data_IF_090749176116
#
_entry.id   IF_090749176116
#
_cell.length_a   1.000
_cell.length_b   1.000
_cell.length_c   1.000
_cell.angle_alpha   90.00
_cell.angle_beta   90.00
_cell.angle_gamma   90.00
#
_symmetry.space_group_name_H-M   'P 1'
#
loop_
_entity.id
_entity.type
_entity.pdbx_description
1 polymer ?
#
# COMPACT_ATOMS: atom_id res chain seq x y z
N UNK A 1 24.34 5.27 19.36
CA UNK A 1 23.60 4.75 17.97
C UNK A 1 22.43 5.56 18.16
N UNK A 2 21.47 5.84 17.37
CA UNK A 2 19.63 7.09 17.21
C UNK A 2 19.15 5.63 16.66
N UNK A 3 18.62 5.27 17.64
CA UNK A 3 17.62 3.65 17.01
C UNK A 3 16.43 4.81 16.81
N UNK A 4 15.83 4.27 15.06
CA UNK A 4 14.73 4.47 14.49
C UNK A 4 13.49 3.83 14.74
N UNK A 5 12.98 4.10 15.17
CA UNK A 5 11.15 3.18 15.39
C UNK A 5 9.74 3.75 14.38
N UNK A 6 9.72 2.33 14.15
CA UNK A 6 8.22 2.07 13.56
C UNK A 6 7.65 2.59 14.25
N UNK A 7 6.27 3.52 13.66
CA UNK A 7 5.07 3.79 14.25
C UNK A 7 3.74 3.38 13.60
N UNK A 8 3.44 1.91 13.81
CA UNK A 8 2.07 1.68 13.44
C UNK A 8 0.96 2.33 13.49
N UNK A 9 0.99 2.98 14.70
CA UNK A 9 -0.14 4.07 14.45
C UNK A 9 -0.01 5.17 13.63
N UNK A 10 0.50 5.43 12.57
CA UNK A 10 1.04 6.43 12.23
C UNK A 10 0.96 6.39 10.56
N UNK A 11 0.70 4.78 10.27
CA UNK A 11 0.43 4.51 8.63
C UNK A 11 -0.79 5.27 8.26
N UNK A 12 -0.60 5.85 7.27
CA UNK A 12 -1.87 6.16 6.28
C UNK A 12 -2.86 5.33 6.08
N UNK A 13 -4.09 5.34 5.98
CA UNK A 13 -5.26 4.57 5.42
C UNK A 13 -5.17 4.28 4.14
N UNK A 14 -6.06 3.50 3.52
CA UNK A 14 -5.60 2.64 2.41
C UNK A 14 -5.75 4.16 1.34
N UNK A 15 -6.76 5.22 1.10
CA UNK A 15 -7.20 6.14 0.50
C UNK A 15 -5.80 6.97 0.28
N UNK A 16 -5.17 7.42 1.21
CA UNK A 16 -3.91 8.12 1.14
C UNK A 16 -2.77 7.30 0.90
N UNK A 17 -2.75 5.95 1.22
CA UNK A 17 -1.03 5.03 0.50
C UNK A 17 -1.62 5.13 -0.74
N UNK A 18 -3.28 4.45 -1.67
CA UNK A 18 -3.43 4.56 -2.94
C UNK A 18 -2.95 6.40 -3.87
N UNK A 19 -3.08 7.15 -2.80
CA UNK A 19 -3.32 8.75 -3.80
C UNK A 19 -1.42 8.89 -3.47
N UNK A 20 -0.75 7.97 -2.78
CA UNK A 20 1.21 8.68 -2.67
C UNK A 20 1.49 7.59 -3.92
N UNK A 21 0.77 6.83 -4.60
CA UNK A 21 0.93 5.98 -5.60
C UNK A 21 0.12 6.53 -6.96
N UNK A 22 -0.40 7.89 -7.22
CA UNK A 22 -1.01 7.94 -8.06
C UNK A 22 -2.56 7.06 -8.17
N UNK A 23 -3.13 6.54 -7.63
CA UNK A 23 -3.39 4.99 -7.73
C UNK A 23 -5.22 5.98 -6.67
N UNK A 24 -6.49 5.16 -7.78
CA UNK A 24 -7.66 5.55 -7.11
C UNK A 24 -8.55 4.20 -7.33
N UNK A 25 -8.76 3.52 -5.95
CA UNK A 25 -9.89 2.36 -6.12
C UNK A 25 -11.48 2.74 -7.02
N UNK A 26 -11.83 2.07 -7.39
CA UNK A 26 -13.15 1.97 -8.53
C UNK A 26 -13.88 1.50 -7.37
N UNK A 27 -15.83 1.92 -7.74
CA UNK A 27 -16.16 1.08 -6.71
C UNK A 27 -16.34 0.16 -5.46
N UNK A 28 -16.10 0.33 -4.37
CA UNK A 28 -15.86 -0.42 -3.61
C UNK A 28 -17.85 -1.60 -3.55
N UNK A 29 -17.40 -2.86 -3.09
CA UNK A 29 -17.89 -3.75 -3.01
C UNK A 29 -18.74 -4.41 -1.83
N UNK A 30 -19.86 -5.00 -1.75
CA UNK A 30 -19.99 -5.21 -0.41
C UNK A 30 -19.44 -5.70 0.78
N UNK A 31 -18.36 -6.54 -0.27
CA UNK A 31 -17.29 -7.41 1.20
C UNK A 31 -16.39 -6.32 1.64
N UNK A 32 -16.12 -4.46 0.88
CA UNK A 32 -14.71 -3.98 1.51
C UNK A 32 -14.07 -4.22 0.60
N UNK A 33 -13.80 -4.41 -0.92
CA UNK A 33 -13.48 -4.53 -1.82
C UNK A 33 -12.93 -3.41 -2.68
N UNK A 34 -12.26 -2.61 -2.81
CA UNK A 34 -12.04 -1.99 -4.57
C UNK A 34 -10.93 -2.09 -5.32
N UNK A 35 -10.99 -2.24 -6.50
CA UNK A 35 -10.49 -2.54 -7.67
C UNK A 35 -9.52 -1.16 -8.18
N UNK A 36 -8.30 -1.76 -8.47
CA UNK A 36 -7.43 -0.09 -8.84
C UNK A 36 -6.32 -1.22 -10.23
N UNK A 37 -5.31 -0.28 -10.55
CA UNK A 37 -4.24 -0.87 -11.26
C UNK A 37 -3.27 -1.71 -10.38
N UNK A 38 -2.48 -2.56 -10.82
CA UNK A 38 -1.23 -3.21 -9.87
C UNK A 38 -0.11 -1.87 -10.02
N UNK A 39 0.12 -1.68 -8.94
CA UNK A 39 1.76 -0.84 -9.20
C UNK A 39 3.30 -1.31 -9.31
N UNK A 40 2.89 -3.20 -8.70
CA UNK A 40 4.06 -4.03 -8.53
C UNK A 40 4.35 -4.36 -10.44
N UNK A 41 3.57 -4.60 -10.98
CA UNK A 41 3.72 -4.89 -12.63
C UNK A 41 3.68 -3.71 -13.86
N UNK A 42 3.42 -2.99 -13.07
CA UNK A 42 2.94 -1.72 -14.17
C UNK A 42 1.69 -2.69 -15.42
N UNK A 43 0.66 -2.42 -14.88
CA UNK A 43 -0.47 -2.62 -16.11
C UNK A 43 -1.60 -1.86 -16.54
N UNK A 44 -2.04 -1.90 -17.88
CA UNK A 44 -3.35 -0.75 -18.28
C UNK A 44 -4.56 -1.43 -17.79
N UNK A 45 -4.42 -2.20 -17.20
CA UNK A 45 -6.30 -3.19 -16.75
C UNK A 45 -6.34 -3.32 -15.32
N UNK A 46 -7.08 -2.79 -14.11
CA UNK A 46 -7.06 -2.70 -13.08
C UNK A 46 -6.87 -4.24 -12.49
N UNK A 47 -6.14 -4.79 -11.74
CA UNK A 47 -6.52 -6.24 -11.35
C UNK A 47 -5.81 -6.12 -9.84
N UNK A 48 -5.20 -5.29 -9.36
CA UNK A 48 -5.49 -5.10 -8.05
C UNK A 48 -6.42 -4.71 -7.31
N UNK A 49 -6.95 -5.84 -6.11
CA UNK A 49 -8.20 -5.74 -5.26
C UNK A 49 -7.45 -5.32 -4.12
N UNK A 50 -7.94 -4.50 -3.38
CA UNK A 50 -7.59 -3.99 -1.82
C UNK A 50 -8.85 -3.48 -0.91
N UNK A 51 -8.53 -3.88 0.46
CA UNK A 51 -10.20 -3.74 1.36
C UNK A 51 -9.33 -2.35 1.75
N UNK A 52 -10.38 -1.49 1.35
CA UNK A 52 -10.71 -0.30 1.64
C UNK A 52 -10.25 0.32 3.31
N UNK A 53 -10.45 -0.61 3.69
CA UNK A 53 -10.34 -0.78 5.67
C UNK A 53 -8.76 -1.08 6.17
N UNK A 54 -9.38 -2.17 5.83
CA UNK A 54 -7.81 -3.01 6.44
C UNK A 54 -6.62 -2.82 5.56
N UNK A 55 -6.73 -2.54 4.20
CA UNK A 55 -5.52 -2.79 3.61
C UNK A 55 -5.07 -3.90 3.12
N UNK A 56 -5.31 -4.65 3.17
CA UNK A 56 -4.92 -6.16 2.52
C UNK A 56 -5.45 -6.29 0.98
N UNK A 57 -4.41 -6.89 0.39
CA UNK A 57 -4.44 -6.70 -1.42
C UNK A 57 -4.32 -7.87 -1.82
N UNK A 58 -4.79 -8.10 -2.92
CA UNK A 58 -4.04 -8.87 -3.99
C UNK A 58 -4.50 -8.72 -5.70
N UNK A 59 -3.48 -9.14 -6.13
CA UNK A 59 -2.85 -8.41 -7.77
C UNK A 59 -3.43 -10.05 -8.19
N UNK A 60 -4.67 -10.17 -9.08
CA UNK A 60 -5.22 -11.21 -9.68
C UNK A 60 -4.05 -11.19 -10.96
N UNK A 61 -3.64 -10.76 -11.44
CA UNK A 61 -2.57 -10.73 -13.03
C UNK A 61 -0.90 -11.33 -12.34
N UNK A 62 -0.46 -10.58 -11.79
CA UNK A 62 0.72 -10.83 -10.77
C UNK A 62 0.86 -11.92 -10.21
N UNK A 63 0.06 -12.05 -9.58
CA UNK A 63 -0.18 -12.76 -7.99
C UNK A 63 0.45 -12.04 -6.72
N UNK A 64 1.22 -11.01 -7.12
CA UNK A 64 1.60 -10.31 -5.95
C UNK A 64 0.47 -10.21 -5.15
N UNK A 65 0.57 -9.87 -3.68
CA UNK A 65 -0.26 -9.83 -2.71
C UNK A 65 0.56 -9.66 -0.87
N UNK A 66 -0.35 -8.57 -0.44
CA UNK A 66 0.49 -8.13 0.55
C UNK A 66 -0.75 -7.56 1.98
N UNK A 67 0.04 -8.13 3.35
CA UNK A 67 -1.61 -7.56 4.75
C UNK A 67 -1.70 -6.42 4.37
N UNK A 68 -1.10 -5.29 4.44
CA UNK A 68 -1.38 -4.06 4.55
C UNK A 68 -0.57 -3.15 3.23
N UNK A 69 -1.04 -1.51 3.60
CA UNK A 69 -0.60 -0.67 2.73
C UNK A 69 0.99 0.06 2.89
N UNK A 70 1.94 -0.22 3.93
CA UNK A 70 3.27 -0.02 3.98
C UNK A 70 3.55 -1.80 3.10
N UNK A 71 3.50 -2.51 2.91
CA UNK A 71 3.72 -3.68 1.87
C UNK A 71 3.10 -3.47 0.42
N UNK A 72 2.52 -2.73 -0.18
CA UNK A 72 1.92 -2.36 -1.33
C UNK A 72 2.68 -1.43 -1.72
N UNK A 73 2.81 -0.27 -1.09
CA UNK A 73 3.67 1.07 -1.16
C UNK A 73 5.15 0.22 -1.40
N UNK A 74 5.98 -0.36 -0.71
CA UNK A 74 7.70 -1.02 -0.45
C UNK A 74 7.61 -1.65 -1.84
N UNK A 75 6.29 -2.28 -1.82
CA UNK A 75 6.62 -3.16 -3.50
C UNK A 75 6.47 -2.31 -4.71
N UNK A 76 5.21 -1.43 -4.83
CA UNK A 76 5.31 -0.64 -5.70
C UNK A 76 6.31 0.26 -6.09
N UNK A 77 7.05 0.43 -5.22
CA UNK A 77 8.31 1.66 -4.85
C UNK A 77 9.96 0.56 -5.64
N UNK A 78 10.14 -0.40 -4.76
CA UNK A 78 11.32 -1.42 -4.66
C UNK A 78 11.93 -1.06 -3.51
N UNK A 79 11.36 -0.82 -2.44
CA UNK A 79 11.93 -0.25 -1.37
C UNK A 79 12.10 -0.71 -0.36
N UNK A 80 13.45 -0.56 0.53
CA UNK A 80 13.04 -1.87 1.68
C UNK A 80 12.53 -0.98 2.79
N UNK A 81 11.91 -1.89 4.15
CA UNK A 81 11.04 -1.65 4.98
C UNK A 81 11.06 -0.14 5.71
N UNK A 82 12.64 0.23 5.90
CA UNK A 82 12.73 1.81 6.80
C UNK A 82 12.72 2.22 5.48
N UNK A 83 13.20 2.49 4.20
CA UNK A 83 12.97 3.46 3.47
C UNK A 83 11.34 3.51 3.07
N UNK A 84 10.39 2.63 3.06
CA UNK A 84 8.90 2.78 2.90
C UNK A 84 7.93 3.53 4.35
N UNK A 85 8.64 3.13 5.16
CA UNK A 85 8.08 3.40 6.14
C UNK A 85 8.46 5.38 6.53
N UNK A 86 9.48 5.40 6.41
CA UNK A 86 10.06 6.94 6.04
C UNK A 86 9.00 8.04 5.19
N UNK A 87 9.17 7.63 3.76
CA UNK A 87 7.93 7.98 3.43
C UNK A 87 7.04 8.06 3.48
N UNK A 88 5.81 6.79 4.06
CA UNK A 88 4.76 6.97 4.74
C UNK A 88 4.91 7.94 6.05
N UNK A 89 5.56 8.50 6.30
CA UNK A 89 5.56 9.15 7.86
C UNK A 89 5.43 8.36 8.84
N UNK A 90 5.41 6.72 8.77
CA UNK A 90 5.80 6.52 9.94
C UNK A 90 6.99 5.79 10.37
N UNK A 91 8.06 6.32 10.39
CA UNK A 91 9.02 6.34 10.79
C UNK A 91 9.71 7.25 11.90
N UNK A 92 9.81 7.06 12.98
CA UNK A 92 10.38 8.22 14.04
C UNK A 92 11.94 8.31 14.34
N UNK A 93 12.66 9.42 14.01
CA UNK A 93 14.17 9.44 13.91
C UNK A 93 14.33 10.37 15.24
N UNK A 94 14.55 9.86 16.43
CA UNK A 94 15.13 10.29 17.52
C UNK A 94 16.29 11.27 17.26
#
# INVERSE_FOLDING_TARGET
>A
MKHGQFRRDRLPDVRAALDMLGLTAAKVNASGYGQTFCPVHGETHPSLSIHMERGNWRCFACGASGGDVLELYRRARGLTFVQAARELGCWESQ
#
